data_IF_494727474809
#
_entry.id   IF_494727474809
#
_cell.length_a   1.000
_cell.length_b   1.000
_cell.length_c   1.000
_cell.angle_alpha   90.00
_cell.angle_beta   90.00
_cell.angle_gamma   90.00
#
_symmetry.space_group_name_H-M   'P 1'
#
loop_
_entity.id
_entity.type
_entity.pdbx_description
1 polymer ?
#
# COMPACT_ATOMS: atom_id res chain seq x y z
N UNK A 1 -49.58 -6.66 -37.04
CA UNK A 1 -49.81 -5.44 -36.42
C UNK A 1 -50.42 -5.43 -34.97
N UNK A 2 -50.05 -5.40 -34.02
CA UNK A 2 -50.11 -5.16 -32.30
C UNK A 2 -50.67 -6.61 -31.61
N UNK A 3 -49.31 -6.96 -31.11
CA UNK A 3 -49.48 -6.62 -29.40
C UNK A 3 -50.44 -7.79 -28.55
N UNK A 4 -49.27 -8.85 -27.71
CA UNK A 4 -49.16 -9.02 -26.39
C UNK A 4 -49.81 -9.58 -25.72
N UNK A 5 -49.52 -10.71 -24.86
CA UNK A 5 -50.52 -10.44 -23.31
C UNK A 5 -51.01 -12.04 -23.24
N UNK A 6 -49.77 -12.81 -22.47
CA UNK A 6 -50.70 -13.78 -21.48
C UNK A 6 -51.41 -14.77 -21.63
N UNK A 7 -51.02 -15.87 -21.07
CA UNK A 7 -51.90 -17.04 -20.50
C UNK A 7 -50.61 -17.98 -19.58
N UNK A 8 -51.38 -17.69 -18.30
CA UNK A 8 -50.64 -18.52 -17.10
C UNK A 8 -51.27 -19.97 -17.37
N UNK A 9 -50.47 -20.81 -17.14
CA UNK A 9 -50.61 -22.74 -17.12
C UNK A 9 -49.74 -23.57 -16.76
N UNK A 10 -49.75 -23.97 -15.16
CA UNK A 10 -49.09 -24.41 -14.63
C UNK A 10 -49.20 -26.03 -14.91
N UNK A 11 -48.25 -26.60 -14.25
CA UNK A 11 -47.97 -28.48 -14.95
C UNK A 11 -47.71 -29.16 -15.87
N UNK A 12 -46.28 -29.54 -15.26
CA UNK A 12 -45.80 -30.37 -16.60
C UNK A 12 -44.53 -31.28 -16.62
N UNK A 13 -44.00 -31.94 -15.76
CA UNK A 13 -43.27 -33.23 -15.53
C UNK A 13 -41.88 -32.79 -15.54
N UNK A 14 -41.02 -32.96 -15.17
CA UNK A 14 -39.36 -32.99 -14.74
C UNK A 14 -39.51 -34.74 -15.34
N UNK A 15 -39.10 -34.66 -16.85
CA UNK A 15 -37.91 -35.68 -17.03
C UNK A 15 -36.50 -35.42 -16.94
N UNK A 16 -35.98 -35.73 -15.81
CA UNK A 16 -34.81 -35.95 -15.39
C UNK A 16 -34.06 -37.42 -16.51
N UNK A 17 -33.22 -37.52 -17.09
CA UNK A 17 -32.23 -37.97 -17.76
C UNK A 17 -31.21 -38.28 -16.94
N UNK A 18 -31.33 -39.95 -16.34
CA UNK A 18 -30.19 -40.52 -15.71
C UNK A 18 -28.84 -40.77 -16.55
N UNK A 19 -27.91 -39.99 -16.31
CA UNK A 19 -26.55 -40.16 -16.57
C UNK A 19 -25.40 -39.08 -17.09
N UNK A 20 -26.37 -37.88 -16.71
CA UNK A 20 -24.97 -37.12 -16.70
C UNK A 20 -24.53 -36.78 -15.37
N UNK A 21 -23.12 -37.14 -15.25
CA UNK A 21 -22.39 -36.57 -13.82
C UNK A 21 -22.61 -34.83 -13.81
N UNK A 22 -23.09 -33.87 -12.20
CA UNK A 22 -23.04 -32.85 -12.57
C UNK A 22 -21.89 -32.13 -12.85
N UNK A 23 -21.78 -31.66 -13.91
CA UNK A 23 -21.14 -30.68 -14.66
C UNK A 23 -20.68 -29.98 -13.47
N UNK A 24 -19.95 -30.12 -12.88
CA UNK A 24 -19.26 -28.72 -11.97
C UNK A 24 -19.19 -27.19 -12.78
N UNK A 25 -20.18 -26.74 -12.72
CA UNK A 25 -20.09 -25.45 -13.33
C UNK A 25 -18.20 -24.83 -12.85
N UNK A 26 -17.57 -24.46 -13.93
CA UNK A 26 -16.12 -23.99 -13.60
C UNK A 26 -16.41 -22.74 -12.56
N UNK A 27 -15.38 -23.53 -11.32
CA UNK A 27 -15.20 -22.26 -10.31
C UNK A 27 -15.30 -21.06 -10.49
N UNK A 28 -15.80 -20.06 -10.41
CA UNK A 28 -15.78 -18.60 -10.74
C UNK A 28 -14.31 -18.17 -10.93
N UNK A 29 -13.79 -17.54 -11.90
CA UNK A 29 -11.93 -17.37 -11.53
C UNK A 29 -11.85 -16.46 -10.66
N UNK A 30 -10.84 -16.77 -9.73
CA UNK A 30 -10.40 -16.18 -8.34
C UNK A 30 -10.42 -14.74 -8.47
N UNK A 31 -11.39 -13.76 -7.78
CA UNK A 31 -10.99 -12.47 -7.75
C UNK A 31 -10.01 -11.66 -7.94
N UNK A 32 -9.82 -10.90 -9.10
CA UNK A 32 -8.16 -10.29 -9.34
C UNK A 32 -8.18 -9.22 -7.88
N UNK A 33 -7.07 -9.72 -7.45
CA UNK A 33 -6.76 -8.37 -6.40
C UNK A 33 -7.10 -6.97 -6.80
N UNK A 34 -6.29 -6.86 -7.85
CA UNK A 34 -6.31 -5.22 -7.89
C UNK A 34 -7.67 -5.12 -8.60
N UNK A 35 -8.76 -6.17 -9.44
CA UNK A 35 -9.78 -5.74 -9.95
C UNK A 35 -9.65 -4.30 -11.22
N UNK A 36 -10.74 -3.05 -10.62
CA UNK A 36 -10.66 -1.97 -11.66
C UNK A 36 -9.11 -1.33 -11.44
N UNK A 37 -8.24 -1.60 -10.25
CA UNK A 37 -7.01 -0.79 -10.98
C UNK A 37 -6.40 -1.43 -11.93
N UNK A 38 -6.27 -2.70 -12.17
CA UNK A 38 -5.60 -3.15 -13.52
C UNK A 38 -4.96 -2.23 -14.65
N UNK A 39 -6.88 -1.73 -15.27
CA UNK A 39 -7.20 -0.89 -16.03
C UNK A 39 -5.75 0.92 -15.65
N UNK A 40 -5.92 1.20 -14.51
CA UNK A 40 -5.04 2.67 -13.96
C UNK A 40 -3.69 2.15 -14.20
N UNK A 41 -3.61 1.20 -13.90
CA UNK A 41 -1.80 0.53 -14.66
C UNK A 41 -1.19 0.60 -15.79
N UNK A 42 -2.13 0.27 -16.82
CA UNK A 42 -2.43 0.16 -17.57
C UNK A 42 -2.35 1.66 -18.57
N UNK A 43 -3.37 2.47 -17.70
CA UNK A 43 -3.53 3.96 -18.56
C UNK A 43 -2.18 5.14 -18.14
N UNK A 44 -1.51 4.55 -16.87
CA UNK A 44 -0.08 5.03 -16.11
C UNK A 44 1.04 5.28 -17.34
N UNK A 45 0.95 4.28 -17.97
CA UNK A 45 2.58 4.72 -19.03
C UNK A 45 3.65 4.22 -18.32
N UNK A 46 3.49 3.37 -17.05
CA UNK A 46 4.12 2.82 -16.24
C UNK A 46 4.39 1.36 -16.30
N UNK A 47 3.48 0.93 -16.56
CA UNK A 47 3.09 -0.75 -16.68
C UNK A 47 4.80 -1.08 -17.45
N UNK A 48 5.55 -1.85 -17.05
CA UNK A 48 6.60 -2.66 -17.65
C UNK A 48 6.59 -3.94 -17.85
N UNK A 49 5.60 -4.78 -17.69
CA UNK A 49 4.83 -6.09 -18.06
C UNK A 49 5.37 -6.63 -19.11
N UNK A 50 5.53 -5.93 -20.11
CA UNK A 50 5.95 -6.40 -21.35
C UNK A 50 7.81 -6.61 -21.53
N UNK A 51 8.26 -5.47 -20.67
CA UNK A 51 9.98 -5.87 -20.93
C UNK A 51 10.55 -6.81 -20.16
N UNK A 52 9.75 -7.96 -19.89
CA UNK A 52 10.54 -9.15 -19.37
C UNK A 52 11.24 -9.80 -20.03
N UNK A 53 12.15 -10.68 -20.03
CA UNK A 53 13.52 -11.59 -20.58
C UNK A 53 12.41 -12.17 -21.71
N UNK A 54 11.40 -12.63 -21.98
CA UNK A 54 10.66 -13.24 -23.45
C UNK A 54 9.97 -12.57 -23.85
N UNK A 55 9.83 -11.56 -23.87
CA UNK A 55 9.03 -10.86 -24.77
C UNK A 55 10.59 -9.21 -25.41
N UNK A 56 11.98 -9.28 -25.07
CA UNK A 56 13.03 -8.32 -25.09
C UNK A 56 13.52 -7.57 -26.55
N UNK A 57 12.95 -8.42 -27.94
CA UNK A 57 12.77 -7.75 -28.62
C UNK A 57 11.13 -7.07 -29.13
N UNK A 58 10.08 -6.99 -28.59
CA UNK A 58 9.24 -6.29 -29.05
C UNK A 58 9.24 -4.96 -28.94
N UNK A 59 9.21 -4.35 -30.38
CA UNK A 59 9.17 -2.86 -30.57
C UNK A 59 7.94 -2.16 -29.12
N UNK A 60 6.62 -2.65 -28.95
CA UNK A 60 5.99 -2.19 -27.99
C UNK A 60 6.77 -2.69 -26.17
N UNK A 61 7.66 -2.97 -26.23
CA UNK A 61 8.42 -3.21 -24.69
C UNK A 61 9.23 -1.68 -24.85
N UNK A 62 9.79 -1.36 -26.46
CA UNK A 62 10.71 -0.42 -26.03
C UNK A 62 9.79 0.80 -26.04
N UNK A 63 9.42 1.08 -26.88
CA UNK A 63 8.13 2.13 -26.33
C UNK A 63 7.64 2.13 -24.85
N UNK A 64 7.10 1.14 -24.19
CA UNK A 64 6.83 1.35 -22.85
C UNK A 64 7.96 1.05 -21.85
N UNK A 65 9.31 1.24 -22.00
CA UNK A 65 10.27 1.68 -21.38
C UNK A 65 11.12 3.16 -21.54
N UNK A 66 10.95 3.40 -22.85
CA UNK A 66 10.91 5.22 -23.16
C UNK A 66 10.02 6.10 -22.43
N UNK A 67 8.74 5.96 -22.19
CA UNK A 67 7.66 6.36 -21.81
C UNK A 67 8.12 6.39 -20.80
N UNK A 68 8.16 5.33 -20.13
CA UNK A 68 8.03 5.07 -18.39
C UNK A 68 9.42 5.73 -17.90
N UNK A 69 10.47 5.60 -18.58
CA UNK A 69 11.80 6.90 -18.75
C UNK A 69 11.69 8.27 -18.85
N UNK A 70 10.73 8.41 -20.08
CA UNK A 70 10.46 9.77 -19.79
C UNK A 70 9.33 10.51 -18.36
N UNK A 71 8.72 10.00 -18.17
CA UNK A 71 7.73 10.08 -16.93
C UNK A 71 8.53 10.08 -15.66
N UNK A 72 9.86 9.17 -15.68
CA UNK A 72 10.59 9.01 -14.24
C UNK A 72 11.54 10.38 -14.53
N UNK A 73 11.81 10.84 -15.46
CA UNK A 73 12.74 12.10 -15.57
C UNK A 73 12.00 13.48 -15.58
N UNK A 74 10.74 13.44 -15.77
CA UNK A 74 10.14 14.40 -15.66
C UNK A 74 9.92 14.63 -14.24
N UNK A 75 9.40 13.64 -13.71
CA UNK A 75 9.38 14.01 -12.19
C UNK A 75 10.73 13.99 -11.42
N UNK A 76 11.40 13.46 -11.83
CA UNK A 76 12.64 13.74 -11.03
C UNK A 76 13.52 15.36 -11.41
N UNK A 77 13.78 15.49 -12.67
CA UNK A 77 13.82 17.04 -12.21
C UNK A 77 12.79 18.10 -11.94
N UNK A 78 11.81 17.91 -11.28
CA UNK A 78 10.43 18.74 -11.17
C UNK A 78 10.88 18.19 -9.83
N UNK A 79 11.67 16.79 -8.91
CA UNK A 79 12.15 17.13 -7.40
C UNK A 79 13.31 18.05 -7.18
N UNK A 80 14.59 18.39 -8.41
CA UNK A 80 15.58 19.00 -8.68
C UNK A 80 15.32 20.43 -8.19
N UNK A 81 14.22 20.60 -9.16
CA UNK A 81 13.92 22.15 -9.33
C UNK A 81 13.20 22.95 -7.61
N UNK A 82 12.39 21.50 -6.99
CA UNK A 82 11.95 22.37 -5.75
C UNK A 82 13.45 22.24 -4.71
N UNK A 83 14.15 21.31 -4.77
CA UNK A 83 15.22 21.04 -3.98
C UNK A 83 16.58 22.30 -4.36
N UNK A 84 16.38 22.84 -5.68
CA UNK A 84 17.16 23.91 -5.68
C UNK A 84 16.76 25.47 -4.96
N UNK A 85 15.28 25.20 -4.55
CA UNK A 85 14.99 27.13 -3.80
C UNK A 85 15.69 27.02 -2.54
N UNK A 86 16.62 28.14 -2.65
CA UNK A 86 17.28 28.82 -1.93
C UNK A 86 16.41 29.68 -0.72
N UNK A 87 16.80 29.45 0.11
CA UNK A 87 15.35 30.21 1.35
C UNK A 87 16.48 29.60 2.38
N UNK A 88 16.20 30.83 3.15
CA UNK A 88 17.08 30.86 4.60
C UNK A 88 16.33 29.59 5.78
N UNK A 89 17.04 28.96 6.31
CA UNK A 89 15.86 27.93 7.41
C UNK A 89 14.95 28.27 7.85
N UNK A 90 14.21 27.44 7.97
CA UNK A 90 13.08 27.59 9.38
C UNK A 90 12.41 29.08 8.83
N UNK A 91 12.73 29.89 7.31
CA UNK A 91 11.32 30.44 6.65
C UNK A 91 10.75 29.90 5.72
N UNK A 92 9.79 30.67 5.54
CA UNK A 92 8.44 29.94 5.31
C UNK A 92 8.75 29.28 3.53
N UNK A 93 9.60 30.04 2.92
CA UNK A 93 9.95 29.76 1.70
C UNK A 93 10.90 28.44 1.58
N UNK A 94 11.40 28.09 2.86
CA UNK A 94 12.02 26.98 2.83
C UNK A 94 11.50 25.88 3.32
N UNK A 95 10.13 26.33 4.08
CA UNK A 95 9.43 25.17 4.81
C UNK A 95 8.58 24.63 3.40
N UNK A 96 7.83 25.31 2.44
CA UNK A 96 7.82 25.65 1.48
C UNK A 96 8.46 24.31 0.64
N UNK A 97 9.24 25.19 -0.49
CA UNK A 97 9.65 24.09 -0.80
C UNK A 97 10.13 22.16 -0.30
N UNK A 98 10.65 22.00 1.15
CA UNK A 98 10.44 21.22 1.50
C UNK A 98 9.47 20.12 1.29
N UNK A 99 8.18 21.25 1.89
CA UNK A 99 7.25 19.91 1.82
C UNK A 99 6.51 19.81 -0.38
N UNK A 100 7.01 20.51 -1.12
CA UNK A 100 6.82 19.86 -2.09
C UNK A 100 7.63 19.27 -2.80
N UNK A 101 9.49 19.14 -2.42
CA UNK A 101 10.11 18.32 -2.83
C UNK A 101 9.92 17.04 -2.35
N UNK A 102 9.46 16.93 -0.90
CA UNK A 102 9.29 15.58 -0.25
C UNK A 102 7.99 14.82 -1.10
N UNK A 103 6.84 15.94 -0.86
CA UNK A 103 6.00 14.87 -1.84
C UNK A 103 6.06 14.54 -3.30
N UNK A 104 7.10 15.11 -3.79
CA UNK A 104 7.19 14.88 -5.32
C UNK A 104 8.49 13.69 -5.19
N UNK A 105 9.22 13.52 -4.29
CA UNK A 105 10.28 12.71 -4.28
C UNK A 105 9.01 11.42 -3.89
N UNK A 106 8.30 11.21 -3.02
CA UNK A 106 7.43 10.50 -2.46
C UNK A 106 6.69 9.53 -3.86
N UNK A 107 6.29 10.59 -4.59
CA UNK A 107 5.50 10.11 -5.80
C UNK A 107 6.54 9.59 -7.01
N UNK A 108 7.91 10.32 -7.39
CA UNK A 108 8.58 9.49 -7.93
C UNK A 108 9.39 8.41 -7.36
N UNK A 109 9.36 7.97 -6.00
CA UNK A 109 9.50 6.43 -5.27
C UNK A 109 8.54 4.98 -5.61
N UNK A 110 7.23 6.43 -5.95
CA UNK A 110 6.04 5.70 -5.99
C UNK A 110 6.02 5.02 -7.31
N UNK A 111 6.48 5.87 -8.30
CA UNK A 111 6.42 5.37 -9.59
C UNK A 111 7.45 4.16 -9.72
N UNK A 112 8.88 4.54 -9.27
CA UNK A 112 9.66 3.43 -9.31
C UNK A 112 9.36 2.00 -8.94
N UNK A 113 8.69 2.46 -7.78
CA UNK A 113 7.83 1.00 -7.41
C UNK A 113 7.19 -0.07 -8.41
N UNK A 114 6.21 1.17 -8.87
CA UNK A 114 5.00 0.71 -9.93
C UNK A 114 5.65 -0.32 -11.02
N UNK A 115 7.25 0.35 -11.48
CA UNK A 115 7.71 -0.06 -12.89
C UNK A 115 8.30 -1.17 -12.18
N UNK A 116 9.11 -1.49 -10.68
CA UNK A 116 9.51 -2.80 -10.70
C UNK A 116 8.72 -3.80 -10.52
N UNK A 117 7.54 -3.11 -9.65
CA UNK A 117 6.83 -4.55 -9.53
C UNK A 117 5.69 -5.00 -10.62
N UNK A 118 5.02 -4.08 -11.56
CA UNK A 118 4.73 -4.59 -13.26
C UNK A 118 5.94 -5.26 -13.84
N UNK A 119 6.99 -5.08 -14.08
CA UNK A 119 8.34 -5.88 -14.65
C UNK A 119 8.36 -7.03 -14.03
N UNK A 120 8.26 -7.25 -12.78
CA UNK A 120 8.59 -8.74 -11.68
C UNK A 120 7.40 -9.38 -12.04
N UNK A 121 6.17 -8.82 -12.21
CA UNK A 121 4.97 -9.65 -12.59
C UNK A 121 4.70 -10.19 -10.74
N UNK A 122 5.25 -8.96 -9.72
CA UNK A 122 4.73 -9.13 -8.82
C UNK A 122 3.42 -9.64 -7.90
N UNK A 123 2.49 -9.19 -8.38
CA UNK A 123 1.08 -8.98 -8.17
C UNK A 123 0.65 -10.75 -8.66
N UNK A 124 1.16 -11.06 -9.52
CA UNK A 124 0.46 -12.37 -10.34
C UNK A 124 1.22 -13.68 -9.29
N UNK A 125 2.62 -12.80 -9.43
CA UNK A 125 3.23 -14.08 -8.25
C UNK A 125 2.39 -14.20 -7.29
N UNK A 126 2.14 -13.29 -6.27
CA UNK A 126 1.22 -13.12 -5.30
C UNK A 126 0.02 -13.63 -5.44
N UNK A 127 -0.57 -13.41 -6.21
CA UNK A 127 -1.97 -14.45 -6.72
C UNK A 127 -2.23 -15.57 -6.67
N UNK A 128 -0.88 -16.33 -7.50
CA UNK A 128 -0.75 -17.92 -7.56
C UNK A 128 -0.31 -18.66 -6.75
N UNK A 129 0.53 -17.55 -6.03
CA UNK A 129 0.87 -18.35 -4.21
C UNK A 129 -0.43 -18.41 -3.55
N UNK A 130 -0.91 -17.02 -2.97
CA UNK A 130 -1.90 -16.64 -2.61
C UNK A 130 -2.72 -18.21 -3.10
N UNK A 131 -3.51 -18.34 -4.20
CA UNK A 131 -4.57 -19.03 -4.73
C UNK A 131 -4.06 -20.86 -4.06
N UNK A 132 -2.42 -21.03 -4.44
CA UNK A 132 -1.83 -22.08 -3.55
C UNK A 132 -2.26 -22.16 -2.13
N UNK A 133 -2.20 -21.45 -1.33
CA UNK A 133 -2.29 -21.53 0.04
C UNK A 133 -4.05 -21.49 0.36
N UNK A 134 -4.81 -20.91 -0.40
CA UNK A 134 -6.42 -21.02 -0.17
C UNK A 134 -6.37 -22.54 -0.65
N UNK A 135 -6.27 -23.51 -1.25
CA UNK A 135 -6.23 -25.12 -1.62
C UNK A 135 -6.22 -25.65 0.28
N UNK A 136 -5.03 -25.04 0.71
CA UNK A 136 -4.76 -25.93 2.36
C UNK A 136 -5.40 -25.45 3.60
N UNK A 137 -6.47 -24.48 2.75
CA UNK A 137 -7.81 -24.33 4.26
C UNK A 137 -8.60 -25.19 4.24
N UNK A 138 -9.16 -25.25 5.75
CA UNK A 138 -9.59 -26.38 5.86
C UNK A 138 -11.36 -25.81 6.04
N UNK A 139 -11.80 -24.35 6.20
CA UNK A 139 -12.82 -23.76 6.02
C UNK A 139 -12.82 -22.62 4.76
N UNK A 140 -13.58 -22.89 3.66
CA UNK A 140 -13.65 -22.01 2.55
C UNK A 140 -14.93 -20.71 3.10
N UNK A 141 -14.82 -19.58 3.09
CA UNK A 141 -15.46 -18.83 3.38
C UNK A 141 -15.47 -17.34 2.26
N UNK A 142 -16.56 -17.46 0.82
CA UNK A 142 -17.05 -16.24 0.49
C UNK A 142 -16.53 -14.61 0.95
N UNK A 143 -16.73 -14.63 1.85
CA UNK A 143 -16.52 -13.01 2.72
C UNK A 143 -14.85 -12.98 2.93
N UNK A 144 -14.38 -14.02 2.65
CA UNK A 144 -12.52 -13.32 3.18
C UNK A 144 -12.44 -13.06 2.15
N UNK A 145 -12.28 -13.54 0.77
CA UNK A 145 -12.19 -13.58 -0.61
C UNK A 145 -12.85 -12.50 -1.40
N UNK A 146 -13.58 -12.13 -0.87
CA UNK A 146 -14.14 -10.73 -1.50
C UNK A 146 -13.71 -9.28 -0.86
N UNK A 147 -12.90 -8.58 -2.26
CA UNK A 147 -12.18 -8.01 -2.23
C UNK A 147 -13.08 -6.10 -2.64
N UNK A 148 -14.39 -6.59 -3.02
CA UNK A 148 -15.00 -5.47 -3.34
C UNK A 148 -15.51 -3.97 -2.55
N UNK A 149 -15.55 -4.09 -1.18
CA UNK A 149 -15.35 -3.44 -0.25
C UNK A 149 -14.23 -2.65 0.17
N UNK A 150 -13.26 -3.58 -0.02
CA UNK A 150 -12.18 -2.84 -0.28
C UNK A 150 -11.23 -1.75 -1.15
N UNK A 151 -11.90 -2.02 -2.32
CA UNK A 151 -11.59 -1.50 -4.15
C UNK A 151 -11.94 -0.04 -3.84
N UNK A 152 -13.71 0.03 -3.29
CA UNK A 152 -14.26 1.02 -2.68
C UNK A 152 -13.39 1.78 -1.31
N UNK A 153 -13.14 1.25 -0.80
CA UNK A 153 -12.01 2.23 0.40
C UNK A 153 -10.93 2.76 -0.08
N UNK A 154 -10.32 2.04 -1.01
CA UNK A 154 -8.93 1.98 -1.74
C UNK A 154 -9.59 3.38 -2.75
N UNK A 155 -10.29 3.82 -3.43
CA UNK A 155 -11.22 4.54 -4.37
C UNK A 155 -11.19 5.56 -3.53
N UNK A 156 -12.07 5.67 -1.99
CA UNK A 156 -11.96 6.69 -1.08
C UNK A 156 -10.38 7.60 -0.85
N UNK A 157 -9.93 6.61 -0.73
CA UNK A 157 -8.20 7.08 -0.03
C UNK A 157 -7.61 8.00 -1.39
N UNK A 158 -8.10 7.78 -2.69
CA UNK A 158 -7.27 8.05 -3.92
C UNK A 158 -7.87 9.57 -4.22
N UNK A 159 -9.12 9.68 -3.89
CA UNK A 159 -9.66 10.81 -4.65
C UNK A 159 -9.21 12.09 -3.40
N UNK A 160 -8.95 12.16 -2.65
CA UNK A 160 -8.51 13.36 -1.28
C UNK A 160 -7.00 13.79 -2.08
N UNK A 161 -6.36 12.85 -2.62
CA UNK A 161 -4.92 12.62 -3.20
C UNK A 161 -4.85 14.11 -4.61
N UNK A 162 -5.65 13.40 -5.46
CA UNK A 162 -6.26 14.14 -6.50
C UNK A 162 -6.78 15.23 -6.40
N UNK A 163 -7.77 15.52 -5.18
CA UNK A 163 -8.02 17.13 -5.04
C UNK A 163 -7.20 18.24 -5.08
N UNK A 164 -6.40 17.86 -3.49
CA UNK A 164 -5.48 18.93 -2.78
C UNK A 164 -4.50 18.65 -3.36
N UNK A 165 -3.80 17.90 -4.39
CA UNK A 165 -2.61 17.99 -5.06
C UNK A 165 -2.50 18.83 -6.32
N UNK A 166 -4.15 17.94 -6.91
CA UNK A 166 -4.32 19.15 -8.09
C UNK A 166 -4.46 20.46 -7.95
N UNK A 167 -5.08 20.76 -6.80
CA UNK A 167 -6.01 22.05 -6.64
C UNK A 167 -4.35 22.96 -6.19
N UNK A 168 -3.86 22.51 -5.91
CA UNK A 168 -2.91 23.48 -5.36
C UNK A 168 -1.89 23.68 -6.19
N UNK A 169 -1.39 22.81 -7.20
CA UNK A 169 -1.03 22.44 -8.25
C UNK A 169 -1.45 23.56 -9.26
N UNK A 170 -3.04 23.83 -9.91
CA UNK A 170 -3.68 24.30 -10.57
C UNK A 170 -3.55 25.89 -9.73
N UNK A 171 -3.98 26.09 -8.58
CA UNK A 171 -3.72 27.48 -7.68
C UNK A 171 -2.68 27.70 -7.75
N UNK A 172 -0.96 27.19 -7.72
CA UNK A 172 0.29 27.77 -8.26
C UNK A 172 0.35 28.11 -9.61
N UNK A 173 0.01 27.55 -10.73
CA UNK A 173 -0.31 27.51 -11.84
C UNK A 173 -0.84 28.87 -12.64
N UNK A 174 -1.70 29.17 -11.67
CA UNK A 174 -3.16 30.60 -12.24
C UNK A 174 -2.21 31.52 -11.40
N UNK A 175 -1.59 31.48 -10.34
CA UNK A 175 -1.36 32.62 -9.51
C UNK A 175 0.49 33.00 -9.51
N UNK A 176 0.79 32.28 -10.58
CA UNK A 176 2.38 32.16 -10.53
C UNK A 176 2.73 32.52 -9.29
N UNK A 177 2.64 31.98 -8.62
CA UNK A 177 3.16 31.92 -6.97
C UNK A 177 3.56 30.59 -6.62
N UNK A 178 4.39 30.05 -5.84
CA UNK A 178 4.59 28.99 -5.71
C UNK A 178 5.86 29.68 -4.07
N UNK A 179 5.86 30.57 -4.17
CA UNK A 179 6.74 31.22 -2.77
C UNK A 179 5.23 32.22 -2.24
N UNK A 180 5.30 31.81 -0.90
CA UNK A 180 4.56 32.51 -0.01
C UNK A 180 5.43 34.22 0.26
N UNK A 181 6.36 34.25 0.09
CA UNK A 181 7.47 35.57 -0.03
C UNK A 181 8.14 35.96 -1.57
N UNK A 182 7.86 36.76 -2.35
CA UNK A 182 8.39 37.59 -3.56
C UNK A 182 9.36 37.97 -3.02
N UNK A 183 10.40 37.66 -4.24
CA UNK A 183 11.68 38.56 -4.16
C UNK A 183 12.53 37.28 -5.17
N UNK A 184 12.84 36.43 -5.54
CA UNK A 184 13.22 35.83 -6.25
C UNK A 184 12.73 35.33 -7.09
N UNK A 185 12.84 36.25 -8.22
CA UNK A 185 12.58 36.54 -9.73
C UNK A 185 12.93 35.54 -10.72
N UNK A 186 13.82 34.71 -10.52
CA UNK A 186 13.85 33.37 -11.33
C UNK A 186 12.88 32.61 -12.03
N UNK A 187 12.26 32.26 -11.46
CA UNK A 187 11.29 31.39 -11.76
C UNK A 187 10.15 31.51 -11.98
N UNK A 188 9.54 32.93 -11.59
CA UNK A 188 7.66 33.30 -12.21
C UNK A 188 7.98 33.40 -13.69
N UNK A 189 8.61 32.76 -14.59
CA UNK A 189 8.71 32.89 -16.06
C UNK A 189 8.88 31.54 -16.64
N UNK A 190 8.93 30.57 -15.72
CA UNK A 190 9.49 29.38 -15.86
C UNK A 190 8.61 28.29 -16.53
N UNK A 191 8.69 27.89 -18.03
CA UNK A 191 7.87 26.83 -18.76
C UNK A 191 7.36 25.52 -18.09
N UNK A 192 8.21 25.40 -17.09
CA UNK A 192 8.40 24.20 -16.02
C UNK A 192 6.84 24.23 -15.15
N UNK A 193 6.15 25.62 -14.92
CA UNK A 193 5.48 26.05 -14.04
C UNK A 193 3.54 25.52 -14.87
N UNK A 194 3.59 26.37 -16.11
CA UNK A 194 2.89 25.84 -16.63
C UNK A 194 2.38 24.44 -16.76
N UNK A 195 3.09 23.31 -17.27
CA UNK A 195 3.38 22.06 -17.14
C UNK A 195 3.30 21.82 -15.58
N UNK A 196 3.44 22.30 -14.56
CA UNK A 196 3.31 21.29 -13.08
C UNK A 196 2.24 20.61 -12.56
N UNK A 197 0.74 21.48 -13.29
CA UNK A 197 -0.36 20.66 -13.14
C UNK A 197 -0.14 19.09 -13.99
N UNK A 198 0.17 19.33 -15.22
CA UNK A 198 0.59 17.99 -15.73
C UNK A 198 1.67 17.10 -15.33
N UNK A 199 2.87 17.10 -14.64
CA UNK A 199 3.40 16.60 -14.21
C UNK A 199 2.79 15.76 -12.45
N UNK A 200 1.89 16.87 -12.08
CA UNK A 200 1.45 16.80 -10.89
C UNK A 200 0.42 15.67 -10.26
N UNK A 201 -0.72 15.81 -12.27
CA UNK A 201 -1.60 14.60 -12.43
C UNK A 201 -0.81 13.02 -12.54
N UNK A 202 0.58 12.99 -13.15
CA UNK A 202 0.90 11.71 -13.50
C UNK A 202 1.60 11.45 -11.96
N UNK A 203 1.69 12.42 -11.15
CA UNK A 203 2.52 11.81 -9.89
C UNK A 203 1.53 11.45 -9.04
N UNK A 204 0.40 12.27 -8.84
CA UNK A 204 -0.82 11.66 -8.27
C UNK A 204 -1.35 10.16 -8.81
N UNK A 205 -1.12 10.08 -10.44
CA UNK A 205 -1.65 8.49 -10.64
C UNK A 205 -0.48 7.23 -10.42
N UNK A 206 0.73 7.99 -10.54
CA UNK A 206 1.76 6.94 -9.41
C UNK A 206 1.61 6.70 -8.34
N UNK A 207 1.75 7.85 -7.29
CA UNK A 207 1.48 7.58 -5.92
C UNK A 207 -0.11 7.02 -5.62
N UNK A 208 -1.30 7.17 -6.40
CA UNK A 208 -2.36 6.50 -5.93
C UNK A 208 -2.10 4.80 -6.01
N UNK A 209 -1.56 4.92 -7.56
CA UNK A 209 -1.80 2.98 -7.74
C UNK A 209 -1.20 2.67 -7.01
N UNK A 210 0.72 2.87 -6.47
CA UNK A 210 1.25 2.54 -5.61
C UNK A 210 1.00 1.93 -4.69
N UNK A 211 0.15 3.28 -3.65
CA UNK A 211 -0.26 2.92 -2.56
C UNK A 211 -1.43 2.11 -2.57
N UNK A 212 -2.17 1.80 -3.11
CA UNK A 212 -3.49 0.97 -3.85
C UNK A 212 -2.64 -0.16 -3.84
N UNK A 213 -1.84 -0.70 -4.73
CA UNK A 213 -0.88 -1.91 -4.44
C UNK A 213 -0.61 -1.96 -3.63
N UNK A 214 0.25 -1.65 -2.18
CA UNK A 214 1.27 -1.78 -1.42
C UNK A 214 0.02 -2.21 -0.24
N UNK A 215 -1.03 -1.18 -0.16
CA UNK A 215 -2.14 -1.76 1.24
C UNK A 215 -2.84 -2.95 0.81
N UNK A 216 -3.46 -3.18 -0.61
CA UNK A 216 -4.28 -4.38 -1.40
C UNK A 216 -3.16 -5.23 -0.67
N UNK A 217 -2.07 -5.59 -1.17
CA UNK A 217 -1.23 -6.78 -1.30
C UNK A 217 -0.93 -7.19 0.53
N UNK A 218 -0.64 -6.37 1.02
CA UNK A 218 -0.45 -6.17 2.72
C UNK A 218 -1.60 -6.53 3.45
N UNK A 219 -2.54 -6.24 2.90
CA UNK A 219 -4.34 -6.73 3.49
C UNK A 219 -4.68 -7.85 3.09
N UNK A 220 -4.33 -8.29 2.05
CA UNK A 220 -4.68 -9.76 1.49
C UNK A 220 -3.72 -11.10 2.13
N UNK A 221 -2.74 -10.50 2.57
CA UNK A 221 -1.74 -11.26 3.32
C UNK A 221 -2.51 -11.48 5.27
N UNK A 222 -2.44 -10.36 5.41
CA UNK A 222 -2.91 -10.01 6.43
C UNK A 222 -4.06 -11.07 6.98
N UNK A 223 -5.04 -10.96 6.00
CA UNK A 223 -6.37 -11.71 6.04
C UNK A 223 -6.31 -12.92 5.84
N UNK A 224 -5.32 -13.40 5.31
CA UNK A 224 -4.81 -14.76 5.27
C UNK A 224 -4.33 -15.57 6.59
N UNK A 225 -3.29 -14.29 6.91
CA UNK A 225 -2.70 -15.05 7.94
C UNK A 225 -4.02 -15.26 9.66
N UNK A 226 -4.54 -13.64 9.62
CA UNK A 226 -5.64 -13.94 10.57
C UNK A 226 -6.64 -15.26 10.42
N UNK A 227 -6.85 -15.46 9.10
CA UNK A 227 -8.13 -16.52 8.79
C UNK A 227 -7.67 -17.91 9.35
N UNK A 228 -5.71 -18.26 9.64
CA UNK A 228 -5.20 -19.10 9.71
C UNK A 228 -4.79 -19.52 11.34
N UNK A 229 -5.10 -18.18 11.76
CA UNK A 229 -4.87 -17.72 13.16
C UNK A 229 -6.21 -18.35 14.00
N UNK A 230 -7.44 -17.71 13.11
CA UNK A 230 -8.80 -18.48 13.59
C UNK A 230 -8.89 -19.97 13.54
N UNK A 231 -8.55 -20.39 12.45
CA UNK A 231 -8.50 -22.37 11.70
C UNK A 231 -7.61 -22.73 13.05
N UNK A 232 -6.65 -21.68 13.51
CA UNK A 232 -5.36 -22.58 14.59
C UNK A 232 -6.27 -22.83 15.97
N UNK A 233 -6.86 -21.57 16.13
CA UNK A 233 -7.58 -21.27 17.81
C UNK A 233 -8.75 -22.66 17.65
N UNK A 234 -9.51 -22.71 16.73
CA UNK A 234 -10.32 -23.54 16.90
C UNK A 234 -10.15 -24.66 16.95
N UNK A 235 -8.95 -25.56 16.36
CA UNK A 235 -8.40 -26.96 16.07
C UNK A 235 -7.51 -26.91 17.33
N UNK A 236 -7.08 -26.10 18.21
CA UNK A 236 -6.53 -26.24 19.35
C UNK A 236 -7.53 -26.12 20.38
N UNK A 237 -8.73 -25.50 20.27
CA UNK A 237 -10.00 -25.82 21.13
C UNK A 237 -10.19 -27.15 20.86
N UNK A 238 -10.43 -27.75 19.92
CA UNK A 238 -11.37 -29.22 20.15
C UNK A 238 -10.23 -30.32 20.18
N UNK A 239 -9.09 -29.32 20.31
CA UNK A 239 -7.99 -30.42 20.34
C UNK A 239 -7.70 -32.02 18.98
N UNK A 240 -8.05 -31.38 17.87
CA UNK A 240 -7.04 -31.61 17.04
C UNK A 240 -6.02 -31.52 16.17
N UNK A 241 -5.14 -30.42 17.14
CA UNK A 241 -3.77 -30.85 17.00
C UNK A 241 -2.76 -31.79 17.72
N UNK A 242 -4.13 -33.10 18.27
CA UNK A 242 -3.14 -34.25 18.87
C UNK A 242 -3.21 -34.69 17.89
N UNK A 243 -3.85 -34.85 16.88
CA UNK A 243 -3.51 -36.09 15.45
C UNK A 243 -2.15 -35.45 14.81
N UNK A 244 -0.92 -35.79 14.59
CA UNK A 244 0.27 -36.03 13.82
C UNK A 244 0.25 -35.23 12.50
N UNK A 245 -0.49 -35.79 11.95
CA UNK A 245 -1.46 -35.41 10.05
C UNK A 245 -2.34 -33.94 10.35
N UNK A 246 -2.52 -33.74 11.41
CA UNK A 246 -3.42 -32.05 11.21
C UNK A 246 -2.64 -31.37 11.38
N UNK A 247 -1.80 -31.74 12.37
CA UNK A 247 -0.67 -30.74 12.76
C UNK A 247 0.71 -30.39 11.79
N UNK A 248 1.26 -31.67 11.08
CA UNK A 248 1.73 -31.69 10.08
C UNK A 248 2.00 -30.56 9.07
N UNK A 249 0.28 -30.71 8.52
CA UNK A 249 -1.25 -29.82 7.31
C UNK A 249 -0.76 -28.15 8.01
N UNK A 250 -0.58 -27.97 9.41
CA UNK A 250 -0.60 -26.73 9.65
C UNK A 250 0.88 -26.22 9.50
N UNK A 251 1.65 -27.22 9.93
CA UNK A 251 2.88 -26.51 10.14
C UNK A 251 3.71 -26.50 8.97
N UNK A 252 3.40 -27.34 7.53
CA UNK A 252 3.42 -27.09 6.09
C UNK A 252 2.62 -25.78 5.85
N UNK A 253 1.36 -25.09 6.32
CA UNK A 253 1.25 -24.24 5.71
C UNK A 253 1.22 -23.04 6.52
N UNK A 254 1.53 -22.78 7.64
CA UNK A 254 2.62 -21.93 8.00
C UNK A 254 3.67 -21.54 7.53
N UNK A 255 4.78 -23.04 6.73
CA UNK A 255 6.03 -22.27 6.50
C UNK A 255 5.78 -22.13 5.09
N UNK A 256 4.72 -22.49 4.30
CA UNK A 256 4.53 -21.79 2.88
C UNK A 256 3.56 -19.82 3.55
N UNK A 257 2.85 -19.53 4.08
CA UNK A 257 2.85 -18.35 5.02
C UNK A 257 3.97 -17.87 4.93
N UNK A 258 4.86 -17.88 6.07
CA UNK A 258 6.08 -17.09 6.14
C UNK A 258 6.95 -17.01 5.07
N UNK A 259 6.67 -18.01 3.96
CA UNK A 259 8.00 -17.67 3.14
C UNK A 259 7.15 -16.32 2.13
N UNK A 260 5.44 -16.60 1.55
CA UNK A 260 5.11 -15.86 1.52
C UNK A 260 4.99 -14.25 1.91
N UNK A 261 5.20 -14.54 2.69
CA UNK A 261 5.59 -12.64 3.95
C UNK A 261 6.99 -12.88 3.61
N UNK A 262 8.08 -12.93 3.25
CA UNK A 262 9.32 -12.85 3.39
C UNK A 262 9.41 -12.55 1.56
N UNK A 263 8.65 -13.39 0.95
CA UNK A 263 8.39 -12.59 -0.63
C UNK A 263 7.74 -11.16 -0.84
N UNK A 264 6.88 -11.00 -0.50
CA UNK A 264 5.71 -9.27 -0.39
C UNK A 264 7.24 -8.59 0.21
N UNK A 265 7.54 -8.86 1.13
CA UNK A 265 8.65 -8.18 1.98
C UNK A 265 9.36 -7.78 0.97
N UNK A 266 10.54 -8.67 0.44
CA UNK A 266 11.43 -8.78 -0.10
C UNK A 266 11.29 -7.32 -1.79
N UNK A 267 9.59 -7.45 -2.02
CA UNK A 267 9.50 -6.50 -3.12
C UNK A 267 9.06 -5.40 -3.06
N UNK A 268 8.31 -5.32 -1.23
CA UNK A 268 7.90 -3.99 -0.76
C UNK A 268 8.75 -3.40 0.39
N UNK A 269 9.99 -3.78 0.72
CA UNK A 269 10.92 -3.11 1.35
C UNK A 269 11.26 -1.57 0.92
N UNK A 270 11.77 -1.44 -0.48
CA UNK A 270 12.27 -0.04 -0.35
C UNK A 270 10.92 0.99 -0.53
N UNK A 271 9.57 0.36 -0.95
CA UNK A 271 8.55 1.52 -1.16
C UNK A 271 7.55 1.63 0.43
N UNK A 272 8.10 0.36 1.74
CA UNK A 272 7.58 0.72 2.63
C UNK A 272 8.34 1.21 3.58
N UNK A 273 9.56 1.20 3.48
CA UNK A 273 10.69 2.07 4.22
C UNK A 273 11.01 3.45 3.71
N UNK A 274 11.13 4.04 2.57
CA UNK A 274 11.46 5.12 2.25
C UNK A 274 9.95 6.15 2.11
N UNK A 275 8.85 5.68 1.51
CA UNK A 275 7.57 6.41 1.16
C UNK A 275 7.27 7.04 2.22
N UNK A 276 6.77 6.60 3.29
CA UNK A 276 6.38 6.61 4.18
C UNK A 276 7.10 7.77 4.60
N UNK A 277 8.50 7.73 5.03
CA UNK A 277 9.70 8.68 5.51
C UNK A 277 9.67 10.19 4.57
N UNK A 278 9.58 9.90 3.19
CA UNK A 278 9.11 11.43 2.86
C UNK A 278 7.65 11.61 2.84
N UNK A 279 6.43 10.94 3.02
CA UNK A 279 5.76 11.88 3.49
C UNK A 279 5.61 12.11 5.06
N UNK A 280 6.40 11.73 6.26
CA UNK A 280 6.31 12.38 7.35
C UNK A 280 7.46 13.49 7.03
N UNK A 281 8.21 13.67 6.68
CA UNK A 281 8.78 14.87 6.11
C UNK A 281 8.26 16.25 5.78
N UNK A 282 7.47 15.93 4.78
CA UNK A 282 6.41 16.76 4.16
C UNK A 282 5.26 17.15 5.03
N UNK A 283 5.01 15.98 6.11
CA UNK A 283 3.65 16.39 6.63
C UNK A 283 4.10 17.43 7.97
N UNK A 284 5.30 17.36 8.73
CA UNK A 284 6.25 18.12 9.51
C UNK A 284 6.81 19.57 9.06
N UNK A 285 6.77 20.37 7.70
CA UNK A 285 6.96 20.88 7.07
C UNK A 285 5.66 21.51 7.04
N UNK A 286 4.09 21.18 6.44
CA UNK A 286 3.11 21.32 6.23
C UNK A 286 2.43 21.64 7.53
N UNK A 287 2.46 21.13 8.60
CA UNK A 287 2.29 21.77 9.96
C UNK A 287 3.05 22.69 10.19
N UNK A 288 4.41 22.45 10.47
CA UNK A 288 4.91 24.13 10.45
C UNK A 288 4.55 25.34 9.85
N UNK A 289 4.25 25.49 8.69
CA UNK A 289 3.91 26.41 7.94
C UNK A 289 2.60 27.09 8.66
N UNK A 290 1.43 26.13 8.87
CA UNK A 290 -0.13 26.17 8.80
C UNK A 290 0.11 26.56 10.33
N UNK A 291 1.11 26.41 11.51
CA UNK A 291 0.80 26.30 12.81
C UNK A 291 1.80 27.78 12.87
N UNK A 292 2.96 27.84 12.35
CA UNK A 292 3.81 29.33 12.28
C UNK A 292 3.49 30.38 12.07
N UNK A 293 3.19 30.17 11.08
CA UNK A 293 2.77 31.49 9.97
C UNK A 293 1.70 32.36 10.12
N UNK A 294 0.28 31.80 10.88
CA UNK A 294 -1.05 31.99 10.75
C UNK A 294 -1.69 33.45 9.93
N UNK A 295 -0.69 34.37 10.21
CA UNK A 295 -0.97 35.76 9.83
C UNK A 295 -0.65 35.97 8.10
N UNK A 296 0.82 35.16 7.66
CA UNK A 296 1.14 35.37 6.52
C UNK A 296 0.69 34.84 5.46
N UNK A 297 -0.15 33.82 5.02
CA UNK A 297 -0.15 33.05 4.25
C UNK A 297 -1.95 33.04 3.83
N UNK A 298 -1.90 33.22 2.65
CA UNK A 298 -3.63 33.19 1.87
C UNK A 298 -4.40 32.45 2.51
N UNK A 299 -5.23 32.77 2.82
CA UNK A 299 -6.30 32.06 3.33
C UNK A 299 -6.54 30.64 2.76
N UNK A 300 -6.77 30.33 1.40
CA UNK A 300 -6.60 29.32 -0.22
C UNK A 300 -5.36 28.49 0.28
N UNK A 301 -4.34 28.85 0.25
CA UNK A 301 -3.06 28.49 0.43
C UNK A 301 -3.21 27.35 1.75
N UNK A 302 -3.30 28.29 2.98
CA UNK A 302 -3.90 27.52 4.29
C UNK A 302 -4.32 26.42 3.96
N UNK A 303 -5.58 26.50 3.62
CA UNK A 303 -6.54 25.36 3.65
C UNK A 303 -6.16 24.14 2.53
N UNK A 304 -5.42 24.55 2.09
CA UNK A 304 -4.39 23.09 0.83
C UNK A 304 -3.48 22.65 1.17
N UNK A 305 -2.66 23.25 2.52
CA UNK A 305 -1.27 22.78 3.95
C UNK A 305 -2.24 22.22 4.30
N UNK A 306 -3.17 22.52 4.83
CA UNK A 306 -4.23 21.52 5.90
C UNK A 306 -4.50 20.15 5.10
N UNK A 307 -5.05 19.79 4.02
CA UNK A 307 -5.44 19.03 3.11
C UNK A 307 -4.01 18.46 2.43
N UNK A 308 -3.11 18.55 2.46
CA UNK A 308 -1.72 17.95 2.48
C UNK A 308 -1.24 17.52 3.68
N UNK A 309 -1.43 18.37 4.92
CA UNK A 309 -0.94 17.39 6.45
C UNK A 309 -1.83 16.17 6.45
N UNK A 310 -2.80 16.37 5.89
CA UNK A 310 -4.49 15.17 6.15
C UNK A 310 -3.69 14.11 4.53
N UNK A 311 -3.52 14.28 4.05
CA UNK A 311 -3.10 13.34 2.82
C UNK A 311 -1.45 12.97 3.30
N UNK A 312 -0.61 13.24 3.36
CA UNK A 312 0.86 13.35 4.09
C UNK A 312 0.29 12.12 5.18
N UNK A 313 -0.45 12.32 6.35
CA UNK A 313 -1.05 11.40 7.00
C UNK A 313 -1.11 10.23 6.41
N UNK A 314 -2.51 10.47 5.70
CA UNK A 314 -2.98 8.73 5.31
C UNK A 314 -2.27 8.39 4.60
N UNK A 315 -1.16 8.49 3.70
CA UNK A 315 -0.01 7.82 3.11
C UNK A 315 0.92 7.15 4.36
N UNK A 316 1.40 7.80 5.32
CA UNK A 316 1.72 7.42 6.65
C UNK A 316 1.16 6.20 6.91
N UNK A 317 -0.25 6.32 7.15
CA UNK A 317 -0.48 5.28 8.22
C UNK A 317 -0.87 4.28 7.11
N UNK A 318 -1.08 4.29 5.68
CA UNK A 318 -1.59 3.31 4.72
C UNK A 318 -0.59 2.76 4.24
N UNK A 319 1.15 3.02 4.09
CA UNK A 319 2.42 2.63 4.46
C UNK A 319 2.57 2.20 5.77
N UNK A 320 2.59 1.81 7.41
CA UNK A 320 2.69 1.15 8.13
C UNK A 320 1.88 0.61 8.70
N UNK A 321 0.92 0.87 8.76
CA UNK A 321 -0.18 -0.02 9.78
C UNK A 321 -0.99 -1.43 9.04
N UNK A 322 -1.06 -1.64 7.98
CA UNK A 322 -0.90 -2.89 7.06
C UNK A 322 0.12 -3.50 7.46
N UNK A 323 1.64 -3.27 7.05
CA UNK A 323 2.48 -3.86 8.25
C UNK A 323 2.57 -4.62 9.56
N UNK A 324 2.75 -3.78 10.41
CA UNK A 324 2.25 -3.88 11.90
C UNK A 324 1.13 -4.95 12.07
N UNK A 325 -0.11 -4.77 11.33
CA UNK A 325 -0.64 -6.06 11.54
C UNK A 325 -0.38 -7.25 10.84
N UNK A 326 0.65 -7.33 10.04
CA UNK A 326 0.99 -8.97 9.38
C UNK A 326 2.15 -9.05 10.71
N UNK A 327 2.79 -8.30 11.24
CA UNK A 327 3.80 -8.66 11.93
C UNK A 327 3.19 -9.46 13.59
N UNK A 328 1.91 -8.47 13.58
CA UNK A 328 1.12 -8.84 15.10
C UNK A 328 0.57 -10.13 14.80
N UNK A 329 -0.25 -10.41 13.77
CA UNK A 329 -0.69 -11.96 13.46
C UNK A 329 0.35 -12.93 13.41
N UNK A 330 1.22 -12.47 12.77
CA UNK A 330 2.20 -13.80 12.89
C UNK A 330 2.98 -13.98 14.20
N UNK A 331 3.08 -12.82 15.22
CA UNK A 331 3.49 -13.24 16.67
C UNK A 331 2.11 -13.60 17.80
N UNK A 332 0.62 -13.43 17.09
CA UNK A 332 -0.42 -13.94 17.81
C UNK A 332 -0.57 -15.36 17.25
N UNK A 333 0.20 -16.35 16.23
CA UNK A 333 0.06 -17.55 15.69
C UNK A 333 1.41 -18.19 16.73
N UNK A 334 2.51 -17.64 17.05
CA UNK A 334 3.16 -18.07 18.29
C UNK A 334 2.11 -18.32 19.96
N UNK A 335 2.06 -17.29 20.23
CA UNK A 335 1.45 -17.13 21.32
C UNK A 335 -0.04 -18.41 21.40
N UNK A 336 -0.65 -18.48 20.30
CA UNK A 336 -1.59 -19.70 20.38
C UNK A 336 -0.84 -20.71 20.47
N UNK A 337 -0.08 -21.23 19.88
CA UNK A 337 0.79 -22.06 19.99
C UNK A 337 1.34 -22.62 21.59
N UNK A 338 1.91 -21.52 21.89
CA UNK A 338 2.34 -21.21 23.39
C UNK A 338 1.39 -21.62 24.68
N UNK A 339 0.40 -21.08 24.02
CA UNK A 339 -0.75 -21.66 25.35
C UNK A 339 -1.88 -22.88 25.31
N UNK A 340 -1.28 -23.86 24.20
CA UNK A 340 -1.70 -25.07 24.08
C UNK A 340 -1.07 -25.67 25.04
N UNK A 341 -1.30 -26.74 25.83
CA UNK A 341 -0.92 -27.17 27.36
C UNK A 341 -0.65 -28.72 26.58
N UNK A 342 -1.75 -28.81 26.17
CA UNK A 342 -1.80 -30.56 25.56
C UNK A 342 -1.04 -31.03 24.19
N UNK A 343 -0.22 -29.74 23.45
CA UNK A 343 0.76 -30.16 22.61
C UNK A 343 2.58 -30.01 23.24
N UNK A 344 2.46 -29.57 24.67
CA UNK A 344 3.98 -29.06 25.48
C UNK A 344 3.92 -30.15 26.19
N UNK A 345 3.01 -30.67 26.20
CA UNK A 345 2.84 -32.16 27.73
C UNK A 345 2.76 -33.26 26.90
N UNK A 346 2.84 -33.39 25.68
CA UNK A 346 3.10 -34.98 24.66
C UNK A 346 3.56 -35.04 24.81
N UNK A 347 3.26 -36.57 24.80
CA UNK A 347 4.71 -37.86 25.18
C UNK A 347 5.39 -38.05 23.41
N UNK A 348 4.52 -38.08 22.50
CA UNK A 348 5.06 -38.27 21.20
C UNK A 348 6.05 -37.25 21.02
N UNK A 349 7.12 -37.79 20.63
CA UNK A 349 8.88 -37.50 20.05
C UNK A 349 8.80 -36.29 18.74
N UNK A 350 7.68 -37.00 17.91
CA UNK A 350 7.53 -36.25 16.53
C UNK A 350 6.67 -35.00 16.41
N UNK A 351 5.73 -35.30 17.58
CA UNK A 351 4.39 -34.44 17.39
C UNK A 351 5.48 -33.08 17.95
N UNK A 352 6.10 -33.50 19.10
CA UNK A 352 7.03 -32.40 19.99
C UNK A 352 8.22 -31.66 19.05
N UNK A 353 8.78 -32.50 17.98
CA UNK A 353 9.50 -32.17 17.25
C UNK A 353 9.05 -31.11 16.48
N UNK A 354 7.58 -30.82 15.56
CA UNK A 354 7.60 -30.66 14.43
C UNK A 354 6.52 -29.71 15.34
N UNK A 355 5.73 -29.02 16.66
CA UNK A 355 5.70 -28.19 16.80
C UNK A 355 6.24 -27.32 17.61
N UNK A 356 8.21 -27.74 18.12
CA UNK A 356 9.19 -27.05 18.48
C UNK A 356 9.64 -26.06 17.05
N UNK A 357 9.79 -27.06 16.15
CA UNK A 357 10.03 -26.40 14.88
C UNK A 357 8.77 -25.10 14.23
N UNK A 358 7.98 -25.31 14.36
CA UNK A 358 6.89 -24.44 14.15
C UNK A 358 6.80 -23.38 15.09
N UNK A 359 6.87 -23.70 16.38
CA UNK A 359 7.03 -22.38 17.38
C UNK A 359 8.42 -21.53 17.08
N UNK A 360 9.64 -22.00 16.78
CA UNK A 360 11.07 -21.91 16.74
C UNK A 360 10.90 -20.55 15.43
N UNK A 361 9.65 -21.11 14.37
CA UNK A 361 9.98 -20.67 13.21
C UNK A 361 8.68 -19.02 13.52
N UNK A 362 7.99 -19.11 14.01
CA UNK A 362 7.58 -18.25 14.51
C UNK A 362 7.93 -17.12 15.15
N UNK A 363 8.97 -17.45 16.33
CA UNK A 363 9.82 -16.55 16.71
C UNK A 363 11.21 -15.89 16.51
N UNK A 364 11.98 -16.47 15.66
CA UNK A 364 12.84 -16.62 15.12
C UNK A 364 12.87 -16.74 13.36
N UNK A 365 11.86 -16.42 12.79
CA UNK A 365 11.26 -15.32 11.36
C UNK A 365 12.07 -14.15 11.47
N UNK A 366 12.94 -13.92 10.54
CA UNK A 366 13.78 -13.09 9.96
C UNK A 366 12.63 -12.19 9.45
N UNK A 367 11.46 -12.30 9.09
CA UNK A 367 9.77 -11.95 8.52
C UNK A 367 9.98 -10.31 8.98
N UNK A 368 10.61 -9.81 9.81
CA UNK A 368 10.31 -8.27 10.17
C UNK A 368 10.45 -7.09 9.46
N UNK A 369 9.88 -6.37 8.72
CA UNK A 369 10.07 -5.44 7.48
C UNK A 369 10.58 -4.16 8.42
N UNK A 370 11.77 -3.57 8.23
CA UNK A 370 12.04 -2.49 8.76
C UNK A 370 11.78 -1.30 7.85
N UNK A 371 12.00 -0.03 8.98
CA UNK A 371 11.19 0.93 8.57
C UNK A 371 12.37 1.58 8.27
N UNK A 372 12.86 2.54 7.54
CA UNK A 372 14.38 2.87 6.97
C UNK A 372 15.56 2.17 6.97
N UNK A 373 15.33 0.67 6.69
CA UNK A 373 16.13 -0.32 6.55
C UNK A 373 16.56 -0.29 7.80
N UNK A 374 16.26 0.35 8.90
CA UNK A 374 16.86 0.15 10.14
C UNK A 374 15.88 -0.02 11.80
N UNK A 375 14.75 0.51 11.43
CA UNK A 375 13.43 -0.25 12.85
C UNK A 375 12.39 -1.08 11.90
N UNK A 376 12.78 -2.22 12.85
CA UNK A 376 11.13 -3.62 13.04
C UNK A 376 10.13 -3.19 12.41
N UNK A 377 9.18 -2.89 11.85
CA UNK A 377 7.84 -2.21 12.12
C UNK A 377 7.09 -3.12 12.81
N UNK A 378 7.15 -2.80 14.47
CA UNK A 378 6.04 -3.01 15.19
C UNK A 378 4.42 -2.29 15.33
N UNK A 379 3.75 -3.04 16.08
CA UNK A 379 2.79 -2.10 16.30
C UNK A 379 3.22 -1.09 17.28
N UNK A 380 4.60 -1.19 18.19
CA UNK A 380 5.05 -0.19 19.30
C UNK A 380 5.52 0.61 18.54
N UNK A 381 6.57 0.30 17.11
CA UNK A 381 7.34 1.75 16.08
C UNK A 381 6.19 2.21 15.53
N UNK A 382 5.29 1.83 14.74
CA UNK A 382 4.37 2.56 14.49
C UNK A 382 3.12 3.79 15.39
N UNK A 383 3.23 3.40 17.07
CA UNK A 383 2.59 4.53 17.58
C UNK A 383 3.25 5.06 17.79
N UNK A 384 4.79 5.07 18.29
CA UNK A 384 5.78 5.88 18.19
C UNK A 384 5.98 7.08 17.27
N UNK A 385 6.26 6.34 16.03
CA UNK A 385 5.97 7.13 14.55
C UNK A 385 5.39 8.45 14.84
N UNK A 386 3.75 8.10 14.82
CA UNK A 386 2.44 8.69 15.10
C UNK A 386 2.69 9.43 16.02
N UNK A 387 3.03 9.32 17.41
CA UNK A 387 3.50 10.06 18.48
C UNK A 387 4.62 11.13 17.89
N UNK A 388 6.12 11.02 17.63
CA UNK A 388 6.63 11.33 17.56
C UNK A 388 6.50 12.66 16.02
N UNK A 389 6.43 12.25 15.14
CA UNK A 389 6.40 13.10 13.85
C UNK A 389 5.19 14.18 14.04
N UNK A 390 4.32 14.61 14.44
CA UNK A 390 2.90 15.10 14.53
C UNK A 390 4.06 16.51 15.49
N UNK A 391 4.67 15.97 16.91
CA UNK A 391 5.41 16.44 17.68
C UNK A 391 6.47 17.33 17.33
N UNK A 392 7.18 16.95 16.49
CA UNK A 392 8.17 17.56 15.79
C UNK A 392 8.02 19.17 15.31
N UNK A 393 6.34 18.80 14.27
CA UNK A 393 6.13 19.81 13.81
C UNK A 393 5.80 20.75 15.16
N UNK A 394 5.19 20.51 16.04
CA UNK A 394 5.28 21.57 17.32
C UNK A 394 6.45 21.69 18.32
N UNK A 395 7.33 21.14 17.44
CA UNK A 395 8.34 22.21 18.56
C UNK A 395 9.17 22.54 17.36
N UNK A 396 9.22 22.79 16.28
CA UNK A 396 9.43 23.48 15.18
C UNK A 396 8.81 25.11 15.56
N UNK A 397 7.21 25.20 15.51
CA UNK A 397 6.55 26.01 15.59
C UNK A 397 6.59 27.03 16.87
N UNK A 398 7.34 25.82 17.99
CA UNK A 398 7.89 27.24 18.92
C UNK A 398 8.96 27.34 19.08
N UNK A 399 9.72 27.13 18.15
CA UNK A 399 11.42 27.48 17.81
C UNK A 399 10.78 28.66 17.22
N UNK A 400 10.19 28.73 16.23
CA UNK A 400 9.98 30.13 15.32
C UNK A 400 8.92 31.18 16.29
N UNK A 401 8.38 30.61 17.47
CA UNK A 401 7.44 31.73 17.59
C UNK A 401 8.34 32.38 19.38
N UNK A 402 9.53 31.47 19.65
CA UNK A 402 10.71 31.91 20.36
C UNK A 402 11.57 32.69 19.80
N UNK A 403 11.66 32.83 18.00
CA UNK A 403 12.62 33.36 17.34
C UNK A 403 12.00 33.96 16.34
N UNK A 404 11.31 35.10 16.11
CA UNK A 404 10.36 36.24 15.61
C UNK A 404 10.92 36.58 14.21
N UNK A 405 11.97 36.92 14.49
CA UNK A 405 12.86 37.93 13.50
C UNK A 405 13.63 36.27 12.34
N UNK A 406 13.98 35.32 12.55
CA UNK A 406 13.73 34.34 11.22
C UNK A 406 12.78 34.37 10.30
#
# INVERSE_FOLDING_TARGET
MVEAGTTLGLAGGMYVKPGVEPTQLPSPPPPKLLGPFESLIRFSGLDCHKLRKESIGSVKGIISAVIALIVVLIMALKVFTYMEVQDRPFSIGWAESTVYAFMSMQALFSAFSIIYWTRENFVSQFEDTLARLRTMRLSTSLTIDDYTTFHRKAAVMVVPIFAVTLTSSFYSSITNRFQLNDNSTFYSESVVHQIAPFIDFIGCIASSIAVVMYVTVNTALNREIKHFNKELTNSARFQQLTLPQVLDNYSKRHSDLIQLTRFVNRHLTVYGAIVPSFSMIALVNAGYIVGGFQTGVDPVVRILLYGITFICMGITVAGLSPLAKVQNNIQETAEILMHDDVLQTCGDAKMHHTYRVTLDRCLHSNSKLSFLMAFPVDSNCFNRIMFIVPNISTAMILYRLSHPYL
#
